data_IF_766635306743
#
_entry.id   IF_766635306743
#
_cell.length_a   1.000
_cell.length_b   1.000
_cell.length_c   1.000
_cell.angle_alpha   90.00
_cell.angle_beta   90.00
_cell.angle_gamma   90.00
#
_symmetry.space_group_name_H-M   'P 1'
#
loop_
_entity.id
_entity.type
_entity.pdbx_description
1 polymer ?
#
# COMPACT_ATOMS: atom_id res chain seq x y z
N UNK A 1 0.98 23.17 0.87
CA UNK A 1 -0.37 23.13 1.42
C UNK A 1 -0.69 21.96 2.52
N UNK A 2 -1.32 22.11 3.39
CA UNK A 2 -1.42 21.19 4.38
C UNK A 2 -2.47 20.39 3.76
N UNK A 3 -2.72 19.37 3.16
CA UNK A 3 -3.82 18.60 2.11
C UNK A 3 -4.17 17.34 3.67
N UNK A 4 -5.55 17.81 4.27
CA UNK A 4 -6.12 16.83 4.84
C UNK A 4 -6.38 15.35 3.73
N UNK A 5 -5.58 15.04 3.34
CA UNK A 5 -6.26 13.44 2.23
C UNK A 5 -6.99 12.61 3.15
N UNK A 6 -7.82 12.74 3.59
CA UNK A 6 -8.87 11.97 3.71
C UNK A 6 -8.62 10.36 3.06
N UNK A 7 -8.24 9.78 3.80
CA UNK A 7 -7.93 8.50 3.46
C UNK A 7 -9.01 7.76 3.01
N UNK A 8 -8.69 6.69 1.64
CA UNK A 8 -10.25 6.14 1.45
C UNK A 8 -11.41 5.78 2.76
N UNK A 9 -12.82 6.12 2.24
CA UNK A 9 -13.83 5.40 2.61
C UNK A 9 -13.57 4.08 2.50
N UNK A 10 -13.04 3.27 3.38
CA UNK A 10 -13.18 1.47 3.54
C UNK A 10 -14.03 1.05 4.12
N UNK A 11 -15.16 -0.04 3.61
CA UNK A 11 -16.43 -0.57 4.39
C UNK A 11 -15.67 -1.68 4.33
N UNK A 12 -16.15 -2.65 5.29
CA UNK A 12 -15.79 -4.26 5.69
C UNK A 12 -17.36 -4.81 5.50
N UNK A 13 -17.13 -5.74 4.91
CA UNK A 13 -18.42 -6.79 4.96
C UNK A 13 -17.78 -8.34 4.45
N UNK A 14 -18.22 -9.03 5.41
CA UNK A 14 -17.57 -10.47 5.62
C UNK A 14 -16.14 -10.48 5.33
N UNK A 15 -15.48 -11.22 4.29
CA UNK A 15 -14.12 -11.10 4.51
C UNK A 15 -13.59 -9.93 3.10
N UNK A 16 -14.56 -9.36 2.88
CA UNK A 16 -14.11 -8.46 1.95
C UNK A 16 -14.18 -6.87 2.36
N UNK A 17 -12.99 -5.96 2.17
CA UNK A 17 -12.62 -4.82 1.87
C UNK A 17 -13.42 -3.99 0.70
N UNK A 18 -14.27 -3.06 0.87
CA UNK A 18 -14.82 -2.34 -0.16
C UNK A 18 -14.36 -0.82 -0.54
N UNK A 19 -14.40 -0.60 -1.44
CA UNK A 19 -14.15 1.27 -1.48
C UNK A 19 -15.63 1.46 -2.43
N UNK A 20 -16.65 1.61 -1.79
CA UNK A 20 -17.79 2.18 -2.67
C UNK A 20 -17.56 3.17 -3.40
N UNK A 21 -17.32 4.08 -2.97
CA UNK A 21 -16.54 5.78 -3.67
C UNK A 21 -16.14 5.49 -5.24
N UNK A 22 -14.81 4.48 -5.13
CA UNK A 22 -14.38 3.83 -6.14
C UNK A 22 -14.76 2.62 -7.10
N UNK A 23 -16.15 2.05 -6.68
CA UNK A 23 -16.48 0.29 -6.48
C UNK A 23 -15.64 -0.38 -7.15
N UNK A 24 -14.91 -0.55 -6.02
CA UNK A 24 -13.84 -1.80 -6.04
C UNK A 24 -13.93 -2.53 -4.83
N UNK A 25 -13.73 -4.12 -4.67
CA UNK A 25 -13.67 -4.55 -3.43
C UNK A 25 -12.69 -5.84 -3.87
N UNK A 26 -12.14 -5.94 -2.46
CA UNK A 26 -11.36 -6.78 -2.20
C UNK A 26 -11.32 -7.98 -1.11
N UNK A 27 -11.36 -9.10 -1.54
CA UNK A 27 -11.55 -10.37 -0.58
C UNK A 27 -9.97 -10.89 -0.07
N UNK A 28 -10.41 -10.89 1.30
CA UNK A 28 -9.02 -11.90 1.92
C UNK A 28 -9.64 -12.96 2.09
N UNK A 29 -8.03 -13.66 1.93
CA UNK A 29 -8.40 -15.03 2.63
C UNK A 29 -7.72 -16.08 3.73
N UNK A 30 -6.88 -15.09 4.08
CA UNK A 30 -5.99 -15.78 5.80
C UNK A 30 -5.86 -14.53 6.52
N UNK A 31 -5.52 -13.28 6.11
CA UNK A 31 -5.89 -12.01 6.59
C UNK A 31 -7.05 -11.50 7.30
N UNK A 32 -7.23 -11.25 8.32
CA UNK A 32 -8.39 -10.21 8.90
C UNK A 32 -8.97 -9.13 7.49
N UNK A 33 -9.78 -8.60 7.31
CA UNK A 33 -10.36 -7.47 6.28
C UNK A 33 -10.07 -6.37 7.53
N UNK A 34 -10.36 -6.44 8.41
CA UNK A 34 -9.85 -5.04 9.56
C UNK A 34 -8.11 -5.03 9.10
N UNK A 35 -7.13 -5.87 9.50
CA UNK A 35 -6.04 -6.03 9.09
C UNK A 35 -5.44 -5.12 7.50
N UNK A 36 -6.47 -6.19 6.39
CA UNK A 36 -5.78 -5.68 5.13
C UNK A 36 -6.87 -4.27 4.60
N UNK A 37 -7.85 -3.85 4.97
CA UNK A 37 -8.33 -2.46 5.12
C UNK A 37 -7.43 -1.38 6.15
N UNK A 38 -6.10 -1.94 7.45
CA UNK A 38 -5.49 -0.82 7.82
C UNK A 38 -4.31 -0.72 6.36
N UNK A 39 -3.65 -1.82 6.66
CA UNK A 39 -2.57 -2.56 5.58
C UNK A 39 -2.53 -1.58 3.90
N UNK A 40 -4.09 -1.23 3.51
CA UNK A 40 -4.33 -0.25 2.36
C UNK A 40 -3.69 1.36 2.99
N UNK A 41 -4.25 1.56 3.51
CA UNK A 41 -4.20 2.93 4.45
C UNK A 41 -2.67 2.92 4.24
N UNK A 42 -1.55 1.95 4.63
CA UNK A 42 -0.70 2.29 5.76
C UNK A 42 0.33 2.13 4.15
N UNK A 43 0.01 1.62 3.09
CA UNK A 43 0.69 1.33 1.70
C UNK A 43 0.70 2.84 1.16
N UNK A 44 -0.36 3.16 1.56
CA UNK A 44 -0.65 4.75 1.01
C UNK A 44 0.66 5.62 1.50
N UNK A 45 0.47 5.55 2.86
CA UNK A 45 1.51 6.67 3.85
C UNK A 45 2.38 6.22 3.44
N UNK A 46 3.01 4.99 3.40
CA UNK A 46 4.20 4.35 2.83
C UNK A 46 5.09 5.30 1.63
N UNK A 47 4.21 5.32 0.38
CA UNK A 47 4.51 5.91 -0.51
C UNK A 47 3.14 6.59 -1.42
N UNK A 48 3.53 8.13 -0.69
CA UNK A 48 2.28 8.86 -0.90
C UNK A 48 2.08 9.21 -2.62
N UNK A 49 1.25 8.75 -3.57
CA UNK A 49 1.47 9.38 -4.78
C UNK A 49 -0.40 9.82 -5.23
N UNK A 50 -0.16 11.22 -5.26
CA UNK A 50 -1.74 11.71 -5.35
C UNK A 50 -2.41 11.27 -6.80
N UNK A 51 -1.86 10.81 -8.01
CA UNK A 51 -2.22 10.83 -9.33
C UNK A 51 -2.54 8.75 -9.17
N UNK A 52 -1.95 8.33 -8.05
CA UNK A 52 -2.21 6.93 -8.19
C UNK A 52 -3.87 6.61 -7.38
N UNK A 53 -4.76 5.70 -7.91
CA UNK A 53 -5.48 5.58 -7.45
C UNK A 53 -5.78 4.51 -6.12
N UNK A 54 -6.72 4.60 -5.09
CA UNK A 54 -6.50 3.43 -3.92
C UNK A 54 -6.73 1.86 -4.19
N UNK A 55 -7.37 1.34 -5.37
CA UNK A 55 -6.84 -0.05 -5.98
C UNK A 55 -5.95 -0.41 -5.97
N UNK A 56 -5.02 0.40 -6.16
CA UNK A 56 -3.97 -0.23 -6.36
C UNK A 56 -2.61 -0.37 -5.33
N UNK A 57 -2.93 0.50 -4.82
CA UNK A 57 -2.46 0.41 -2.97
C UNK A 57 -3.21 -1.37 -2.49
N UNK A 58 -4.42 -1.51 -2.91
CA UNK A 58 -5.33 -2.51 -2.47
C UNK A 58 -4.58 -3.91 -2.99
N UNK A 59 -4.25 -3.62 -4.71
CA UNK A 59 -3.35 -5.07 -5.07
C UNK A 59 -1.89 -5.19 -4.88
N UNK A 60 -1.23 -4.29 -4.72
CA UNK A 60 -0.02 -4.07 -4.21
C UNK A 60 -0.19 -4.89 -2.61
N UNK A 61 -0.96 -4.33 -1.78
CA UNK A 61 -0.74 -5.50 -0.51
C UNK A 61 -1.42 -6.76 -0.78
N UNK A 62 -2.18 -6.91 -1.50
CA UNK A 62 -2.87 -8.33 -1.23
C UNK A 62 -1.80 -9.53 -1.30
N UNK A 63 -0.30 -9.47 -1.80
CA UNK A 63 0.76 -10.63 -1.57
C UNK A 63 0.81 -10.82 0.00
N UNK A 64 0.29 -9.89 0.40
CA UNK A 64 0.65 -10.46 2.03
C UNK A 64 -0.19 -11.44 2.83
N UNK A 65 -1.55 -10.74 2.23
CA UNK A 65 -2.63 -12.32 2.46
C UNK A 65 -2.14 -13.43 1.17
N UNK A 66 -2.04 -13.59 0.53
CA UNK A 66 -1.49 -14.68 -0.53
C UNK A 66 -0.20 -15.20 0.56
N UNK A 67 0.17 -14.35 1.19
CA UNK A 67 1.61 -15.07 1.49
C UNK A 67 0.86 -15.75 2.99
N UNK A 68 0.45 -15.02 3.60
CA UNK A 68 -0.12 -15.10 4.91
C UNK A 68 -1.17 -16.77 5.09
N UNK A 69 -1.60 -16.98 3.82
CA UNK A 69 -2.26 -17.87 3.61
C UNK A 69 -1.37 -19.43 3.52
N UNK A 70 -0.11 -19.25 3.34
CA UNK A 70 0.72 -20.05 3.10
C UNK A 70 1.64 -20.21 3.97
N UNK A 71 1.96 -19.32 5.29
CA UNK A 71 3.07 -18.83 5.96
C UNK A 71 2.33 -18.57 6.68
N UNK A 72 2.02 -19.27 7.90
CA UNK A 72 1.99 -18.30 9.49
C UNK A 72 2.52 -17.83 10.30
N UNK A 73 4.03 -17.52 9.87
CA UNK A 73 5.07 -17.07 10.81
C UNK A 73 4.62 -15.33 10.18
N UNK A 74 4.48 -15.43 8.88
CA UNK A 74 3.81 -14.03 8.18
C UNK A 74 2.75 -13.77 8.39
N UNK A 75 2.14 -14.39 8.96
CA UNK A 75 0.40 -13.57 8.98
C UNK A 75 0.25 -13.43 10.39
N UNK A 76 0.95 -13.80 11.13
CA UNK A 76 1.62 -13.47 12.69
C UNK A 76 1.97 -12.10 12.60
N UNK A 77 3.45 -12.12 11.85
CA UNK A 77 3.74 -11.01 12.01
C UNK A 77 3.23 -9.43 11.36
N UNK A 78 2.41 -9.69 10.67
CA UNK A 78 1.48 -9.02 10.05
C UNK A 78 0.23 -8.65 10.89
N UNK A 79 -0.67 -9.68 11.23
CA UNK A 79 -1.79 -9.61 12.08
C UNK A 79 -1.13 -8.88 13.37
N UNK A 80 -0.19 -9.17 14.05
CA UNK A 80 0.10 -8.24 15.56
C UNK A 80 1.29 -6.92 15.33
N UNK A 81 1.55 -6.63 13.85
CA UNK A 81 1.70 -5.35 14.10
C UNK A 81 0.83 -4.55 13.29
N UNK A 82 -0.05 -4.80 12.42
CA UNK A 82 -1.12 -4.09 12.49
C UNK A 82 -2.40 -3.64 13.84
N UNK A 83 -1.99 -5.10 14.70
CA UNK A 83 -2.61 -4.93 16.19
C UNK A 83 -1.83 -3.63 16.75
N UNK A 84 -0.71 -3.76 16.79
CA UNK A 84 0.36 -2.97 17.65
C UNK A 84 0.07 -1.71 17.14
N UNK A 85 0.10 -1.33 16.04
CA UNK A 85 0.02 -0.02 14.99
C UNK A 85 -1.38 0.68 15.45
N UNK A 86 -2.54 -0.04 15.58
CA UNK A 86 -3.95 0.12 15.89
C UNK A 86 -3.92 0.77 17.31
N UNK A 87 -2.95 -0.18 18.28
CA UNK A 87 -3.20 0.12 19.61
C UNK A 87 -2.07 1.29 19.79
N UNK A 88 -1.07 1.56 19.42
CA UNK A 88 -0.59 3.46 19.28
C UNK A 88 -1.04 3.96 18.80
N UNK A 89 -2.25 3.86 17.65
CA UNK A 89 -3.09 5.00 17.16
C UNK A 89 -3.88 5.46 18.25
N UNK A 90 -4.50 4.87 19.11
CA UNK A 90 -5.58 4.54 20.43
C UNK A 90 -6.72 4.67 19.87
N UNK A 91 -7.84 5.46 20.06
CA UNK A 91 -9.45 5.02 19.52
C UNK A 91 -9.76 5.16 18.61
N UNK A 92 -10.13 4.54 17.68
CA UNK A 92 -10.43 4.18 16.02
C UNK A 92 -9.59 4.33 15.51
N UNK A 93 -8.39 3.28 15.94
CA UNK A 93 -7.17 2.70 15.06
C UNK A 93 -6.77 3.51 14.16
N UNK A 94 -5.17 3.21 13.82
CA UNK A 94 -4.66 3.84 12.75
C UNK A 94 -5.44 4.54 11.23
N UNK A 95 -6.13 3.71 11.43
CA UNK A 95 -7.29 4.27 9.68
C UNK A 95 -7.92 5.52 10.53
N UNK A 96 -8.70 5.73 12.06
CA UNK A 96 -9.40 6.55 12.67
C UNK A 96 -8.57 8.19 12.22
N UNK A 97 -7.13 8.11 12.55
CA UNK A 97 -6.31 9.39 12.31
C UNK A 97 -6.76 9.97 11.43
N UNK A 98 -7.37 11.14 11.21
CA UNK A 98 -7.82 12.29 10.07
C UNK A 98 -6.54 12.80 9.38
N UNK A 99 -5.32 13.14 10.44
CA UNK A 99 -4.60 14.18 9.63
C UNK A 99 -2.87 12.83 9.05
N UNK A 100 -2.79 13.07 8.24
CA UNK A 100 -1.98 12.26 7.37
C UNK A 100 -0.47 12.94 8.15
N UNK A 101 -0.03 13.59 8.76
CA UNK A 101 1.09 14.35 9.12
C UNK A 101 1.66 13.06 10.93
N UNK A 102 -0.25 12.80 11.38
CA UNK A 102 -0.27 12.22 12.71
C UNK A 102 0.20 10.19 11.88
N UNK A 103 -0.45 10.23 11.40
CA UNK A 103 -0.64 8.93 10.80
C UNK A 103 1.21 8.75 10.38
N UNK A 104 1.90 9.60 9.68
CA UNK A 104 3.34 9.36 9.27
C UNK A 104 4.29 9.12 10.91
N UNK A 105 3.78 10.18 11.55
CA UNK A 105 4.80 10.16 12.29
C UNK A 105 4.48 8.99 13.84
N UNK A 106 3.35 8.13 13.51
CA UNK A 106 3.18 6.68 13.87
C UNK A 106 4.64 5.52 12.90
N UNK A 107 3.90 5.87 11.68
CA UNK A 107 4.81 4.79 10.74
C UNK A 107 6.30 5.22 11.32
N UNK A 108 6.82 6.12 11.07
CA UNK A 108 8.66 6.66 11.73
C UNK A 108 8.63 6.27 12.81
N UNK A 109 7.68 6.02 14.08
CA UNK A 109 8.03 5.39 15.07
C UNK A 109 8.12 4.02 14.96
N UNK A 110 7.62 3.07 13.87
CA UNK A 110 8.03 2.10 13.56
C UNK A 110 8.97 1.26 12.65
N UNK A 111 9.31 2.47 12.37
CA UNK A 111 10.11 2.29 10.88
C UNK A 111 10.96 1.44 10.71
N UNK A 112 12.02 0.87 12.11
CA UNK A 112 13.06 -0.13 12.07
C UNK A 112 12.24 -1.50 12.47
N UNK A 113 10.95 -1.43 12.16
CA UNK A 113 10.79 -2.78 12.71
C UNK A 113 10.39 -3.94 11.70
N UNK A 114 10.42 -5.13 12.27
CA UNK A 114 10.30 -6.57 10.88
C UNK A 114 9.19 -6.20 10.17
N UNK A 115 7.88 -6.00 10.79
CA UNK A 115 6.80 -5.70 9.96
C UNK A 115 6.55 -4.59 8.99
N UNK A 116 7.18 -3.55 10.08
CA UNK A 116 6.88 -2.01 8.69
C UNK A 116 8.06 -2.46 7.57
N UNK A 117 9.20 -2.94 7.82
CA UNK A 117 10.40 -3.28 6.88
C UNK A 117 9.56 -4.55 5.94
N UNK A 118 8.83 -5.43 6.43
CA UNK A 118 8.04 -6.51 5.42
C UNK A 118 6.88 -5.63 4.58
N UNK A 119 6.66 -4.75 5.24
CA UNK A 119 5.33 -4.66 4.01
C UNK A 119 5.97 -3.06 3.15
N UNK A 120 6.93 -2.22 3.83
CA UNK A 120 7.25 -1.28 2.63
C UNK A 120 8.42 -2.32 1.67
N UNK A 121 9.18 -3.17 1.77
CA UNK A 121 9.99 -4.09 0.77
C UNK A 121 8.69 -4.65 0.00
N UNK A 122 7.75 -5.07 0.66
CA UNK A 122 6.81 -5.78 -0.69
C UNK A 122 6.22 -4.58 -1.65
N UNK A 123 5.94 -3.60 -1.03
CA UNK A 123 5.41 -2.65 -2.20
C UNK A 123 5.95 -2.21 -2.78
N UNK A 124 7.72 -1.53 -2.50
CA UNK A 124 8.73 -1.69 -3.97
C UNK A 124 8.65 -2.46 -4.96
N UNK A 125 7.84 -3.82 -5.28
CA UNK A 125 8.02 -4.21 -5.93
C UNK A 125 6.58 -4.12 -6.71
N UNK A 126 5.36 -4.64 -5.62
CA UNK A 126 4.06 -4.62 -5.96
C UNK A 126 3.08 -3.59 -6.31
N UNK A 127 3.63 -2.57 -5.65
CA UNK A 127 2.95 -1.11 -6.32
C UNK A 127 3.51 -0.53 -7.78
N UNK A 128 5.01 -0.77 -7.90
CA UNK A 128 5.44 -0.16 -9.43
C UNK A 128 5.51 -1.08 -10.93
N UNK A 129 5.18 -2.33 -9.85
CA UNK A 129 4.98 -3.25 -10.84
C UNK A 129 3.98 -3.49 -11.71
N UNK A 130 2.92 -2.14 -11.21
CA UNK A 130 1.54 -2.50 -11.77
C UNK A 130 1.74 -1.88 -13.65
N UNK A 131 1.53 -2.44 -14.32
CA UNK A 131 1.85 -1.78 -15.46
C UNK A 131 0.82 -0.90 -16.10
N UNK A 132 -0.12 -1.04 -15.79
CA UNK A 132 -1.38 0.30 -15.45
C UNK A 132 -0.87 1.68 -14.70
N UNK A 133 0.30 1.85 -13.96
CA UNK A 133 0.74 2.55 -13.16
C UNK A 133 1.91 3.29 -14.23
N UNK A 134 2.50 2.38 -14.99
CA UNK A 134 3.69 2.51 -15.91
C UNK A 134 3.45 4.50 -16.92
N UNK A 135 2.57 4.68 -17.02
CA UNK A 135 2.62 5.83 -17.13
C UNK A 135 2.20 7.08 -16.76
N UNK A 136 1.85 6.79 -15.23
CA UNK A 136 2.12 7.61 -14.44
C UNK A 136 3.46 7.86 -13.91
N UNK A 137 3.71 7.20 -13.90
CA UNK A 137 5.49 7.39 -13.34
C UNK A 137 6.48 7.37 -14.56
N UNK A 138 6.30 8.16 -15.58
CA UNK A 138 6.74 8.48 -16.84
C UNK A 138 8.00 7.27 -17.29
N UNK A 139 7.15 5.89 -16.92
CA UNK A 139 7.95 4.60 -17.28
C UNK A 139 7.82 4.33 -18.29
N UNK A 140 8.09 4.35 -19.47
CA UNK A 140 7.95 3.89 -20.92
C UNK A 140 7.74 2.01 -21.21
N UNK A 141 7.89 1.25 -20.44
CA UNK A 141 7.42 0.17 -20.01
C UNK A 141 8.90 -1.18 -20.26
N UNK A 142 8.64 -2.13 -20.04
CA UNK A 142 9.84 -3.36 -19.96
C UNK A 142 10.94 -2.81 -21.15
N UNK A 143 12.21 -2.96 -21.14
CA UNK A 143 13.33 -2.92 -21.66
C UNK A 143 13.97 -4.13 -22.41
N UNK A 144 13.43 -5.30 -21.60
CA UNK A 144 14.35 -6.56 -21.98
C UNK A 144 13.69 -7.00 -23.52
N UNK A 145 12.56 -7.05 -23.34
CA UNK A 145 11.56 -7.56 -24.83
C UNK A 145 11.87 -6.35 -25.84
N UNK A 146 12.29 -5.40 -25.57
CA UNK A 146 12.41 -3.95 -26.60
C UNK A 146 13.73 -3.74 -26.97
N UNK A 147 14.78 -4.67 -26.66
CA UNK A 147 16.41 -4.05 -26.99
C UNK A 147 16.66 -2.93 -25.94
N UNK A 148 16.14 -2.45 -24.89
CA UNK A 148 16.83 -1.61 -24.35
C UNK A 148 15.85 -0.25 -24.29
N UNK A 149 16.69 1.02 -23.92
CA UNK A 149 16.06 2.10 -23.79
C UNK A 149 16.96 3.34 -24.60
N UNK A 150 18.21 2.81 -25.25
CA UNK A 150 19.06 3.50 -25.67
C UNK A 150 18.75 4.57 -26.94
N UNK A 151 17.31 3.94 -27.75
CA UNK A 151 16.33 4.53 -28.79
C UNK A 151 15.30 4.93 -28.71
N UNK A 152 14.48 4.44 -27.46
CA UNK A 152 13.60 5.15 -26.67
C UNK A 152 13.71 5.31 -25.48
N UNK A 153 13.19 6.62 -24.70
CA UNK A 153 13.45 6.88 -23.69
C UNK A 153 14.78 7.46 -23.05
N UNK A 154 15.89 6.80 -23.33
CA UNK A 154 17.00 6.91 -22.40
C UNK A 154 17.41 8.67 -22.79
N UNK A 155 17.24 9.06 -23.59
CA UNK A 155 17.55 10.60 -23.80
C UNK A 155 16.30 11.71 -23.69
N UNK A 156 15.33 11.26 -23.29
CA UNK A 156 13.76 12.16 -22.55
C UNK A 156 13.96 12.67 -21.14
N UNK A 157 15.07 12.59 -20.65
CA UNK A 157 15.10 13.33 -19.38
C UNK A 157 14.99 14.66 -18.68
N UNK A 158 13.92 15.06 -18.53
CA UNK A 158 13.75 16.86 -18.12
C UNK A 158 14.62 16.82 -17.30
N UNK A 159 14.96 15.96 -16.33
CA UNK A 159 15.02 16.26 -14.79
C UNK A 159 17.01 15.37 -14.19
N UNK A 160 17.90 16.11 -15.39
CA UNK A 160 19.07 16.47 -15.08
C UNK A 160 19.67 17.92 -15.38
#
# INVERSE_FOLDING_TARGET
>A
LKRGGAGALLIISGSAVISPEHAWGLETSALKPETMATLIQMARDIYPHDQVPDKYYAIAVKGHDETAAKDPAHKELIEKGIAELDKKAGKGGYRGIGWEEQRVALLTGIEKTPFFQAVRGGLVVSLYNQKELWPIFGYEGESYSKGGYIARGFNDIEWL
#
